data_IF_061905429201
#
_entry.id   IF_061905429201
#
_cell.length_a   1.000
_cell.length_b   1.000
_cell.length_c   1.000
_cell.angle_alpha   90.00
_cell.angle_beta   90.00
_cell.angle_gamma   90.00
#
_symmetry.space_group_name_H-M   'P 1'
#
loop_
_entity.id
_entity.type
_entity.pdbx_description
1 polymer ?
#
# COMPACT_ATOMS: atom_id res chain seq x y z
N UNK A 1 6.55 -3.53 -16.04
CA UNK A 1 6.04 -2.18 -15.24
C UNK A 1 4.45 -1.46 -15.41
N UNK A 2 3.65 -1.75 -14.55
CA UNK A 2 2.13 -1.24 -14.93
C UNK A 2 2.68 0.01 -14.49
N UNK A 3 1.94 0.99 -15.30
CA UNK A 3 2.34 2.52 -15.16
C UNK A 3 1.84 2.97 -13.98
N UNK A 4 1.71 4.06 -13.04
CA UNK A 4 1.27 4.71 -12.14
C UNK A 4 -0.21 4.98 -12.58
N UNK A 5 -1.48 5.02 -11.79
CA UNK A 5 -2.79 5.24 -12.83
C UNK A 5 -2.57 7.18 -12.71
N UNK A 6 -3.31 7.39 -14.33
CA UNK A 6 -3.30 8.56 -14.53
C UNK A 6 -4.12 9.89 -13.91
N UNK A 7 -4.63 9.59 -13.07
CA UNK A 7 -5.55 10.13 -12.41
C UNK A 7 -4.85 10.53 -10.20
N UNK A 8 -3.69 9.65 -10.42
CA UNK A 8 -2.85 9.91 -8.98
C UNK A 8 -2.09 11.08 -9.06
N UNK A 9 -1.91 11.86 -7.67
CA UNK A 9 -1.02 13.04 -7.84
C UNK A 9 0.22 12.31 -7.55
N UNK A 10 1.22 13.37 -7.51
CA UNK A 10 2.56 13.51 -7.90
C UNK A 10 3.03 14.40 -7.03
N UNK A 11 4.20 13.77 -6.25
CA UNK A 11 4.87 14.72 -5.07
C UNK A 11 5.54 13.72 -4.52
N UNK A 12 6.40 14.29 -3.09
CA UNK A 12 7.11 14.17 -2.39
C UNK A 12 6.29 13.55 -1.20
N UNK A 13 5.14 13.58 -1.53
CA UNK A 13 4.00 13.35 -0.13
C UNK A 13 3.47 12.01 -0.08
N UNK A 14 4.19 11.56 -1.84
CA UNK A 14 3.71 9.77 -1.43
C UNK A 14 4.58 8.69 -0.97
N UNK A 15 4.05 8.54 -0.08
CA UNK A 15 5.13 7.41 0.93
C UNK A 15 4.74 5.68 0.21
N UNK A 16 3.54 5.93 -0.55
CA UNK A 16 3.48 4.23 -0.88
C UNK A 16 2.33 4.36 -1.94
N UNK A 17 2.35 3.46 -2.78
CA UNK A 17 1.29 2.98 -3.63
C UNK A 17 0.61 2.09 -3.41
N UNK A 18 -0.68 1.57 -3.87
CA UNK A 18 -1.81 0.14 -4.12
C UNK A 18 -2.32 0.14 -4.69
N UNK A 19 -3.08 -1.23 -5.51
CA UNK A 19 -4.04 -1.47 -6.07
C UNK A 19 -5.40 -0.31 -6.38
N UNK A 20 -5.21 0.36 -7.07
CA UNK A 20 -6.43 1.42 -7.81
C UNK A 20 -7.22 1.63 -8.14
N UNK A 21 -6.81 0.63 -9.74
CA UNK A 21 -7.72 0.22 -10.66
C UNK A 21 -7.96 -0.83 -11.22
N UNK A 22 -9.61 -0.24 -11.53
CA UNK A 22 -10.49 -1.91 -11.39
C UNK A 22 -10.83 -2.61 -10.42
N UNK A 23 -10.88 -2.22 -8.84
CA UNK A 23 -10.45 -2.96 -7.61
C UNK A 23 -12.02 -3.32 -7.55
N UNK A 24 -12.28 -4.66 -7.59
CA UNK A 24 -13.43 -5.29 -6.54
C UNK A 24 -13.42 -4.64 -5.56
N UNK A 25 -15.06 -4.60 -5.31
CA UNK A 25 -15.37 -4.23 -3.36
C UNK A 25 -16.86 -3.92 -3.87
N UNK A 26 -17.61 -3.88 -2.51
CA UNK A 26 -18.97 -4.27 -2.04
C UNK A 26 -19.37 -3.29 -2.49
N UNK A 27 -20.52 -2.58 -2.96
CA UNK A 27 -21.71 -1.12 -2.86
C UNK A 27 -22.35 -1.26 -1.61
N UNK A 28 -22.79 -0.32 -1.90
CA UNK A 28 -24.25 -0.08 -0.14
C UNK A 28 -25.38 -1.36 -1.18
N UNK A 29 -26.08 -2.30 -0.28
CA UNK A 29 -26.64 -3.27 -0.78
C UNK A 29 -25.44 -5.47 -1.14
N UNK A 30 -24.75 -4.55 -1.36
CA UNK A 30 -23.75 -6.10 -1.17
C UNK A 30 -23.25 -6.88 -2.84
N UNK A 31 -23.27 -5.66 -3.56
CA UNK A 31 -23.25 -5.89 -4.95
C UNK A 31 -21.69 -5.82 -5.15
N UNK A 32 -21.64 -6.69 -6.00
CA UNK A 32 -19.68 -6.23 -6.02
C UNK A 32 -19.55 -5.68 -7.41
N UNK A 33 -18.79 -4.83 -7.04
CA UNK A 33 -18.56 -3.28 -8.01
C UNK A 33 -16.92 -3.01 -8.30
N UNK A 34 -16.53 -2.75 -9.60
CA UNK A 34 -15.19 -2.58 -10.19
C UNK A 34 -15.05 -0.65 -9.60
N UNK A 35 -14.44 -0.53 -9.01
CA UNK A 35 -13.65 0.96 -9.02
C UNK A 35 -12.57 1.09 -9.59
N UNK A 36 -12.19 2.69 -9.51
CA UNK A 36 -10.52 2.81 -9.27
C UNK A 36 -10.51 4.70 -9.01
N UNK A 37 -9.36 4.33 -8.29
CA UNK A 37 -9.42 6.12 -6.92
C UNK A 37 -8.27 5.59 -6.32
N UNK A 38 -7.99 6.47 -5.55
CA UNK A 38 -6.53 6.36 -4.48
C UNK A 38 -7.60 5.93 -3.38
N UNK A 39 -9.03 6.23 -2.96
CA UNK A 39 -9.49 6.12 -2.26
C UNK A 39 -9.67 4.16 -2.28
N UNK A 40 -9.63 3.09 -3.42
CA UNK A 40 -9.50 1.69 -3.32
C UNK A 40 -7.90 1.67 -2.90
N UNK A 41 -7.02 2.24 -2.97
CA UNK A 41 -5.70 2.16 -3.61
C UNK A 41 -5.22 2.23 -1.64
N UNK A 42 -5.80 2.83 -0.91
CA UNK A 42 -5.66 3.33 0.28
C UNK A 42 -5.76 1.71 1.57
N UNK A 43 -6.86 1.04 1.52
CA UNK A 43 -7.46 0.47 2.12
C UNK A 43 -6.82 -1.06 2.05
N UNK A 44 -5.70 -0.92 1.19
CA UNK A 44 -4.47 -2.48 0.77
C UNK A 44 -3.08 -1.86 2.10
N UNK A 45 -2.79 -0.69 1.52
CA UNK A 45 -2.00 0.07 2.65
C UNK A 45 -2.49 -0.08 4.44
N UNK A 46 -3.70 0.22 4.53
CA UNK A 46 -4.71 0.28 5.45
C UNK A 46 -4.91 -1.00 6.37
N UNK A 47 -4.79 -2.41 5.00
CA UNK A 47 -4.97 -3.45 5.42
C UNK A 47 -3.95 -3.90 5.68
N UNK A 48 -2.43 -3.85 5.69
CA UNK A 48 -1.31 -4.17 5.53
C UNK A 48 -0.73 -4.09 6.61
N UNK A 49 -1.06 -2.45 7.30
CA UNK A 49 -1.17 -2.20 8.41
C UNK A 49 -0.97 -2.81 9.77
N UNK A 50 -2.81 -2.91 9.76
CA UNK A 50 -3.47 -3.91 10.79
C UNK A 50 -3.04 -4.77 10.76
N UNK A 51 -2.58 -6.02 9.74
CA UNK A 51 -1.89 -6.85 9.78
C UNK A 51 -0.75 -6.75 10.80
N UNK A 52 0.61 -5.64 10.33
CA UNK A 52 1.49 -5.67 11.21
C UNK A 52 1.36 -5.36 12.54
N UNK A 53 0.34 -4.79 13.18
CA UNK A 53 -0.44 -4.27 14.22
C UNK A 53 -1.08 -5.60 14.87
N UNK A 54 -1.83 -6.58 14.30
CA UNK A 54 -1.68 -7.87 14.67
C UNK A 54 -0.51 -8.97 15.26
N UNK A 55 0.30 -8.62 14.85
CA UNK A 55 1.32 -9.11 14.85
C UNK A 55 1.89 -8.27 16.32
N UNK A 56 2.20 -6.98 16.06
CA UNK A 56 2.85 -6.30 17.19
C UNK A 56 2.24 -5.06 17.48
N UNK A 57 1.54 -5.35 18.24
CA UNK A 57 0.73 -4.00 18.96
C UNK A 57 1.22 -2.59 19.28
N UNK A 58 2.35 -3.00 19.87
CA UNK A 58 3.06 -2.11 20.13
C UNK A 58 3.75 -1.40 19.25
N UNK A 59 4.30 -1.71 18.00
CA UNK A 59 4.98 -1.16 17.29
C UNK A 59 4.56 0.34 17.25
N UNK A 60 5.72 1.70 17.14
CA UNK A 60 5.69 2.83 16.94
C UNK A 60 5.27 3.26 15.41
N UNK A 61 4.86 4.27 15.51
CA UNK A 61 4.10 5.22 13.79
C UNK A 61 5.43 4.67 13.14
N UNK A 62 6.31 4.81 13.59
CA UNK A 62 8.10 4.90 12.99
C UNK A 62 8.54 4.08 12.43
N UNK A 63 8.52 2.31 13.09
CA UNK A 63 8.42 1.68 12.59
C UNK A 63 7.42 0.74 11.60
N UNK A 64 6.43 0.84 11.91
CA UNK A 64 4.98 0.79 11.21
C UNK A 64 5.29 1.18 9.89
N UNK A 65 5.83 2.45 9.59
CA UNK A 65 5.94 3.25 8.54
C UNK A 65 7.21 2.72 7.93
N UNK A 66 8.31 2.12 8.39
CA UNK A 66 9.32 1.52 8.16
C UNK A 66 9.00 0.49 7.59
N UNK A 67 7.76 -0.62 8.17
CA UNK A 67 8.16 -2.04 7.75
C UNK A 67 7.48 -1.94 6.72
N UNK A 68 5.99 -1.02 6.66
CA UNK A 68 5.43 -0.56 5.25
C UNK A 68 6.10 -0.33 4.10
N UNK A 69 6.88 0.70 3.96
CA UNK A 69 7.97 1.15 2.67
C UNK A 69 9.27 1.07 2.84
N UNK A 70 9.89 -0.47 3.56
CA UNK A 70 10.74 -0.89 3.55
C UNK A 70 10.77 -2.12 2.87
N UNK A 71 9.36 -2.94 2.74
CA UNK A 71 8.79 -4.09 2.24
C UNK A 71 8.20 -3.86 0.87
N UNK A 72 8.02 -2.51 0.46
CA UNK A 72 7.43 -2.29 -1.00
C UNK A 72 7.92 -2.73 -2.47
N UNK A 73 7.11 -3.07 -2.89
CA UNK A 73 7.97 -3.72 -4.43
C UNK A 73 7.65 -1.97 -4.85
N UNK A 74 9.42 -1.79 -5.05
CA UNK A 74 9.94 -0.84 -6.44
C UNK A 74 9.57 -1.55 -7.44
N UNK A 75 8.49 -0.14 -8.17
CA UNK A 75 7.95 -0.55 -9.21
C UNK A 75 9.09 -0.09 -10.51
N UNK A 76 10.15 1.28 -10.01
CA UNK A 76 10.31 2.02 -11.43
C UNK A 76 12.07 1.80 -11.04
N UNK A 77 12.70 3.03 -11.29
CA UNK A 77 13.94 3.32 -10.90
C UNK A 77 14.37 2.93 -9.45
N UNK A 78 15.51 2.17 -8.83
CA UNK A 78 15.62 1.75 -7.67
C UNK A 78 15.82 3.21 -6.65
N UNK A 79 14.98 3.21 -5.85
CA UNK A 79 14.23 3.84 -4.88
C UNK A 79 13.58 4.78 -4.58
N UNK A 80 12.84 5.72 -3.57
CA UNK A 80 11.45 6.30 -3.65
C UNK A 80 11.13 7.06 -4.77
N UNK A 81 10.19 7.29 -5.63
CA UNK A 81 9.92 8.35 -6.86
C UNK A 81 8.60 9.44 -6.55
N UNK A 82 8.30 10.21 -6.89
CA UNK A 82 6.71 11.37 -7.05
C UNK A 82 5.66 10.24 -7.47
N UNK A 83 5.94 9.52 -7.98
CA UNK A 83 4.83 8.58 -8.50
C UNK A 83 4.54 7.68 -7.91
N UNK A 84 4.99 6.87 -7.19
CA UNK A 84 4.74 5.52 -6.35
C UNK A 84 5.42 5.34 -4.70
N UNK A 85 6.29 6.40 -4.75
CA UNK A 85 6.95 6.68 -3.10
C UNK A 85 7.35 5.46 -3.18
N UNK A 86 7.80 4.71 -1.61
CA UNK A 86 8.52 3.52 -1.74
C UNK A 86 8.39 2.22 -2.86
N UNK A 87 7.33 2.11 -3.30
CA UNK A 87 6.73 1.52 -4.59
C UNK A 87 5.01 1.01 -4.09
N UNK A 88 4.98 -0.03 -4.86
CA UNK A 88 3.83 -0.88 -4.36
C UNK A 88 3.76 -1.47 -2.63
N UNK A 89 2.62 -1.44 -2.13
CA UNK A 89 2.61 -2.37 -0.80
C UNK A 89 2.83 -3.86 -0.86
N UNK A 90 3.48 -4.41 -0.08
CA UNK A 90 3.54 -5.90 -0.42
C UNK A 90 2.84 -6.00 1.12
N UNK A 91 1.79 -7.10 1.17
CA UNK A 91 1.70 -7.37 2.70
C UNK A 91 2.48 -8.83 3.38
N UNK A 92 3.08 -9.38 1.77
CA UNK A 92 2.93 -11.05 2.43
C UNK A 92 4.40 -10.78 3.16
N UNK A 93 5.42 -9.57 2.48
CA UNK A 93 6.90 -9.24 2.30
C UNK A 93 6.94 -8.66 3.73
N UNK A 94 5.89 -7.68 4.05
CA UNK A 94 5.61 -6.69 5.12
C UNK A 94 5.78 -7.72 6.80
N UNK A 95 4.38 -8.96 6.72
CA UNK A 95 4.51 -9.81 7.46
C UNK A 95 5.22 -10.73 7.64
N UNK A 96 6.14 -10.90 6.89
CA UNK A 96 7.53 -12.14 6.57
C UNK A 96 8.83 -11.55 7.13
N UNK A 97 8.91 -10.13 7.28
CA UNK A 97 9.49 -9.31 7.98
C UNK A 97 9.17 -8.98 9.40
N UNK A 98 7.68 -8.85 9.79
CA UNK A 98 7.43 -8.56 11.17
C UNK A 98 7.48 -10.15 11.80
N UNK A 99 6.92 -10.89 11.18
CA UNK A 99 7.40 -12.25 12.16
C UNK A 99 8.62 -12.53 12.72
N UNK A 100 9.57 -11.72 12.14
CA UNK A 100 10.97 -12.42 11.97
C UNK A 100 11.86 -11.38 12.81
N UNK A 101 11.15 -10.29 13.23
CA UNK A 101 11.57 -9.80 14.63
C UNK A 101 11.51 -10.17 15.66
#
# INVERSE_FOLDING_TARGET
PVPPARFSNRGPEVDLAGPGVQVLSLSPGGELVAGSGTSFAAPHVVGTAALLLSLHPDLSLEELVELLTGTAEDLDAPGPDPATGAGLVDAGAAVQVAASR
#
